data_IF_939329691872
#
_entry.id   IF_939329691872
#
_cell.length_a   1.000
_cell.length_b   1.000
_cell.length_c   1.000
_cell.angle_alpha   90.00
_cell.angle_beta   90.00
_cell.angle_gamma   90.00
#
_symmetry.space_group_name_H-M   'P 1'
#
loop_
_entity.id
_entity.type
_entity.pdbx_description
1 polymer ?
#
# COMPACT_ATOMS: atom_id res chain seq x y z
N UNK A 1 9.82 -4.94 38.24
CA UNK A 1 8.57 -5.03 39.60
C UNK A 1 7.22 -4.15 38.79
N UNK A 2 6.31 -5.21 38.57
CA UNK A 2 5.08 -4.26 38.03
C UNK A 2 4.18 -3.83 39.13
N UNK A 3 3.85 -3.00 39.32
CA UNK A 3 2.94 -2.58 39.93
C UNK A 3 1.36 -2.70 39.24
N UNK A 4 0.54 -3.15 39.55
CA UNK A 4 -0.84 -2.52 38.08
C UNK A 4 -1.60 -1.65 38.91
N UNK A 5 -2.14 -0.83 38.54
CA UNK A 5 -2.95 0.43 39.12
C UNK A 5 -4.35 -0.12 38.79
N UNK A 6 -5.09 -0.58 39.84
CA UNK A 6 -6.16 -0.96 40.40
C UNK A 6 -6.95 0.29 40.15
N UNK A 7 -8.12 0.42 39.01
CA UNK A 7 -9.34 0.77 38.84
C UNK A 7 -10.81 0.14 39.59
N UNK A 8 -10.76 1.14 40.46
CA UNK A 8 -11.91 0.76 41.60
C UNK A 8 -13.07 1.03 41.05
N UNK A 9 -13.28 -0.52 40.46
CA UNK A 9 -14.95 -0.59 39.82
C UNK A 9 -16.13 -1.19 41.12
N UNK A 10 -16.39 -0.40 41.87
CA UNK A 10 -17.59 -0.44 42.64
C UNK A 10 -18.81 -0.72 41.92
N UNK A 11 -19.21 -2.10 41.66
CA UNK A 11 -20.96 -2.11 42.08
C UNK A 11 -21.72 -2.26 40.44
N UNK A 12 -22.07 -3.27 40.48
CA UNK A 12 -23.39 -3.36 40.48
C UNK A 12 -23.89 -5.03 39.74
N UNK A 13 -23.73 -5.72 41.31
CA UNK A 13 -24.31 -7.10 41.24
C UNK A 13 -25.83 -7.20 40.54
N UNK A 14 -25.55 -7.87 39.37
CA UNK A 14 -26.98 -8.68 38.58
C UNK A 14 -26.72 -9.74 39.37
N UNK A 15 -27.77 -9.94 40.09
CA UNK A 15 -27.98 -11.54 41.08
C UNK A 15 -28.78 -12.47 40.04
N UNK A 16 -29.07 -12.48 38.81
CA UNK A 16 -29.95 -13.16 38.13
C UNK A 16 -28.93 -13.80 37.43
N UNK A 17 -27.20 -14.31 37.25
CA UNK A 17 -26.90 -14.98 36.16
C UNK A 17 -26.05 -15.83 37.18
N UNK A 18 -26.02 -17.14 36.29
CA UNK A 18 -25.78 -18.64 37.08
C UNK A 18 -24.27 -18.32 36.95
N UNK A 19 -23.40 -19.19 37.76
CA UNK A 19 -21.95 -18.86 38.20
C UNK A 19 -20.96 -18.88 36.79
N UNK A 20 -21.38 -19.96 35.86
CA UNK A 20 -20.56 -19.83 34.73
C UNK A 20 -20.70 -18.84 33.37
N UNK A 21 -21.72 -18.11 34.03
CA UNK A 21 -22.17 -17.26 33.05
C UNK A 21 -21.21 -15.54 33.98
N UNK A 22 -21.16 -15.76 34.75
CA UNK A 22 -20.02 -15.01 35.43
C UNK A 22 -18.64 -14.82 35.28
N UNK A 23 -18.60 -16.44 35.27
CA UNK A 23 -17.12 -16.66 34.85
C UNK A 23 -16.45 -16.05 33.37
N UNK A 24 -17.59 -16.70 32.02
CA UNK A 24 -17.78 -16.13 31.06
C UNK A 24 -17.74 -14.61 30.85
N UNK A 25 -18.62 -14.01 31.40
CA UNK A 25 -18.30 -12.58 31.21
C UNK A 25 -17.44 -11.99 31.59
N UNK A 26 -16.71 -12.17 33.16
CA UNK A 26 -15.37 -12.06 33.37
C UNK A 26 -14.20 -12.54 32.36
N UNK A 27 -14.19 -13.68 31.62
CA UNK A 27 -13.13 -14.11 30.80
C UNK A 27 -13.41 -13.04 29.69
N UNK A 28 -14.32 -12.89 29.06
CA UNK A 28 -14.97 -11.56 28.28
C UNK A 28 -14.29 -10.23 28.42
N UNK A 29 -14.78 -9.47 29.50
CA UNK A 29 -14.30 -8.65 29.88
C UNK A 29 -12.46 -8.66 30.24
N UNK A 30 -12.18 -9.65 30.95
CA UNK A 30 -10.58 -9.65 30.93
C UNK A 30 -10.03 -10.15 29.66
N UNK A 31 -10.64 -10.41 28.56
CA UNK A 31 -9.90 -10.20 27.23
C UNK A 31 -10.37 -8.89 26.63
N UNK A 32 -11.44 -7.95 26.63
CA UNK A 32 -11.52 -7.18 26.20
C UNK A 32 -10.81 -6.10 26.83
N UNK A 33 -10.01 -6.27 28.05
CA UNK A 33 -9.11 -4.98 29.01
C UNK A 33 -7.85 -6.05 28.56
N UNK A 34 -7.57 -6.95 28.26
CA UNK A 34 -5.82 -7.33 27.94
C UNK A 34 -6.38 -7.17 26.29
N UNK A 35 -7.20 -7.02 25.44
CA UNK A 35 -7.53 -6.28 24.21
C UNK A 35 -7.17 -4.75 23.52
N UNK A 36 -7.32 -4.21 25.08
CA UNK A 36 -7.20 -2.81 25.60
C UNK A 36 -6.02 -2.14 26.18
N UNK A 37 -5.46 -3.58 26.74
CA UNK A 37 -3.81 -3.37 27.25
C UNK A 37 -3.12 -2.44 26.27
N UNK A 38 -2.87 -2.18 25.97
CA UNK A 38 -2.03 -1.74 25.08
C UNK A 38 -0.11 -1.70 25.33
N UNK A 39 0.32 -2.60 25.44
CA UNK A 39 1.42 -3.03 25.44
C UNK A 39 2.51 -2.62 24.29
N UNK A 40 2.40 -1.23 24.33
CA UNK A 40 3.50 -0.42 23.78
C UNK A 40 4.96 -0.51 24.27
N UNK A 41 5.64 -1.19 22.92
CA UNK A 41 7.02 -1.54 23.55
C UNK A 41 7.60 -0.13 23.10
N UNK A 42 7.59 0.26 24.10
CA UNK A 42 7.93 1.81 24.47
C UNK A 42 9.69 1.63 24.83
N UNK A 43 10.37 2.05 23.52
CA UNK A 43 11.85 2.20 24.04
C UNK A 43 12.29 2.92 25.49
N UNK A 44 13.25 2.62 25.77
CA UNK A 44 14.21 3.23 27.47
C UNK A 44 13.88 5.20 27.29
N UNK A 45 14.40 5.17 25.72
CA UNK A 45 14.27 6.34 25.71
C UNK A 45 12.73 7.40 25.29
N UNK A 46 12.17 6.17 25.12
CA UNK A 46 10.40 7.11 25.14
C UNK A 46 9.76 6.79 25.98
N UNK A 47 10.36 5.89 27.18
CA UNK A 47 9.63 6.19 28.63
C UNK A 47 9.97 6.99 29.40
N UNK A 48 11.47 7.54 28.97
CA UNK A 48 12.01 8.76 30.33
C UNK A 48 11.54 9.74 29.90
N UNK A 49 11.10 10.26 28.15
CA UNK A 49 10.47 11.11 27.72
C UNK A 49 9.17 11.47 28.31
N UNK A 50 8.28 10.32 28.21
CA UNK A 50 6.84 10.27 28.71
C UNK A 50 6.92 10.75 29.76
N UNK A 51 7.82 10.03 31.01
CA UNK A 51 8.07 10.32 32.10
C UNK A 51 8.05 11.65 32.64
N UNK A 52 9.28 13.04 31.88
CA UNK A 52 9.28 14.17 32.21
C UNK A 52 7.85 15.18 31.74
N UNK A 53 7.33 14.57 30.65
CA UNK A 53 6.13 15.47 30.86
C UNK A 53 5.07 15.12 31.88
N UNK A 54 5.00 14.02 32.08
CA UNK A 54 4.22 13.13 33.46
C UNK A 54 4.53 14.40 34.77
N UNK A 55 6.00 14.79 34.71
CA UNK A 55 6.53 15.28 35.73
C UNK A 55 6.33 16.83 36.41
N UNK A 56 6.16 17.13 35.32
CA UNK A 56 5.45 18.66 34.59
C UNK A 56 6.57 19.69 34.15
N UNK A 57 7.74 18.68 33.65
CA UNK A 57 8.83 19.18 32.99
C UNK A 57 8.55 19.76 31.62
N UNK A 58 8.18 21.03 31.15
CA UNK A 58 7.45 21.61 29.77
C UNK A 58 8.94 21.48 28.84
N UNK A 59 8.19 20.63 27.82
CA UNK A 59 9.60 20.68 26.74
C UNK A 59 10.13 21.53 26.13
N UNK A 60 11.85 21.30 26.36
CA UNK A 60 12.02 22.89 25.48
C UNK A 60 12.42 22.56 24.41
N UNK A 61 11.86 23.78 23.56
CA UNK A 61 12.36 24.04 22.00
C UNK A 61 11.17 23.70 21.23
N UNK A 62 10.89 24.19 20.26
CA UNK A 62 9.98 24.08 19.19
C UNK A 62 10.17 22.47 18.10
N UNK A 63 11.21 21.69 18.57
CA UNK A 63 11.71 20.23 18.13
C UNK A 63 11.03 19.59 18.45
N UNK A 64 10.90 19.29 19.91
CA UNK A 64 10.40 18.25 20.77
C UNK A 64 8.78 18.26 20.39
N UNK A 65 8.08 19.85 20.09
CA UNK A 65 6.89 19.53 19.60
C UNK A 65 6.62 19.25 18.26
N UNK A 66 7.16 19.15 17.48
CA UNK A 66 7.48 18.71 16.16
C UNK A 66 7.66 17.38 15.89
N UNK A 67 8.78 16.93 16.93
CA UNK A 67 8.72 15.18 17.15
C UNK A 67 7.34 14.88 17.54
N UNK A 68 6.65 15.04 18.71
CA UNK A 68 5.94 14.75 19.39
C UNK A 68 4.64 14.55 18.18
N UNK A 69 4.03 15.86 17.25
CA UNK A 69 3.37 15.58 16.30
C UNK A 69 3.48 14.62 15.04
N UNK A 70 4.75 14.54 15.21
CA UNK A 70 5.29 13.85 14.10
C UNK A 70 5.03 12.02 14.65
N UNK A 71 5.37 12.28 15.70
CA UNK A 71 5.01 10.90 16.34
C UNK A 71 3.68 9.98 16.75
N UNK A 72 2.86 11.37 16.98
CA UNK A 72 1.34 11.05 17.24
C UNK A 72 0.54 10.94 16.05
N UNK A 73 1.19 11.53 14.58
CA UNK A 73 0.47 11.00 13.42
C UNK A 73 0.84 9.50 13.10
N UNK A 74 2.06 9.12 12.87
CA UNK A 74 2.45 7.73 13.16
C UNK A 74 1.61 6.71 14.70
N UNK A 75 1.07 7.58 15.25
CA UNK A 75 0.70 6.82 16.27
C UNK A 75 -0.76 6.37 15.85
N UNK A 76 -1.63 7.20 14.82
CA UNK A 76 -2.90 7.51 14.50
C UNK A 76 -3.17 6.89 13.19
N UNK A 77 -1.42 6.72 12.22
CA UNK A 77 -1.67 6.44 11.51
C UNK A 77 -1.55 4.78 11.51
N UNK A 78 -0.75 3.97 12.64
CA UNK A 78 -0.69 3.09 12.72
C UNK A 78 -1.78 2.60 13.37
N UNK A 79 -2.34 3.15 13.97
CA UNK A 79 -4.07 3.00 14.53
C UNK A 79 -5.06 2.27 14.04
N UNK A 80 -5.08 3.12 12.78
CA UNK A 80 -5.96 3.07 11.82
C UNK A 80 -5.45 1.58 11.23
N UNK A 81 -4.16 1.64 10.56
CA UNK A 81 -3.91 0.11 10.28
C UNK A 81 -4.20 -1.24 11.40
N UNK A 82 -4.01 -0.95 12.18
CA UNK A 82 -4.65 -1.97 13.57
C UNK A 82 -6.14 -1.72 13.47
N UNK A 83 -6.72 -1.08 13.58
CA UNK A 83 -8.47 -1.05 13.56
C UNK A 83 -8.70 -1.67 11.91
N UNK A 84 -8.24 -1.62 10.87
CA UNK A 84 -8.22 -2.44 9.66
C UNK A 84 -7.72 -3.87 9.95
N UNK A 85 -6.70 -3.84 10.35
CA UNK A 85 -6.64 -5.60 10.66
C UNK A 85 -6.94 -6.63 11.13
N UNK A 86 -7.68 -5.85 12.57
CA UNK A 86 -9.18 -5.99 13.31
C UNK A 86 -10.40 -6.62 12.23
N UNK A 87 -10.72 -5.95 11.98
CA UNK A 87 -12.03 -5.73 11.02
C UNK A 87 -11.41 -6.82 9.62
N UNK A 88 -10.38 -6.82 9.56
CA UNK A 88 -10.23 -7.74 7.98
C UNK A 88 -10.04 -9.39 9.07
N UNK A 89 -9.53 -9.69 10.57
CA UNK A 89 -9.12 -10.91 10.91
C UNK A 89 -10.70 -10.86 11.38
N UNK A 90 -11.69 -10.20 11.82
CA UNK A 90 -12.96 -10.75 11.97
C UNK A 90 -14.13 -10.88 10.78
N UNK A 91 -13.67 -10.28 10.10
CA UNK A 91 -14.53 -10.77 8.63
C UNK A 91 -13.86 -12.05 7.98
N UNK A 92 -12.54 -12.63 8.12
CA UNK A 92 -12.04 -13.68 8.08
C UNK A 92 -11.94 -14.59 8.99
N UNK A 93 -12.39 -14.12 10.17
CA UNK A 93 -12.80 -15.24 11.08
C UNK A 93 -14.08 -15.59 10.69
N UNK A 94 -15.48 -14.83 10.26
CA UNK A 94 -16.55 -15.02 9.95
C UNK A 94 -16.97 -15.61 8.68
N UNK A 95 -15.63 -15.69 7.44
CA UNK A 95 -15.91 -16.51 6.51
C UNK A 95 -14.92 -17.71 6.97
N UNK A 96 -14.44 -18.03 7.26
CA UNK A 96 -13.40 -19.28 8.16
C UNK A 96 -14.91 -19.94 8.40
N UNK A 97 -15.21 -19.66 9.58
CA UNK A 97 -16.45 -20.05 10.87
C UNK A 97 -17.65 -20.29 9.32
N UNK A 98 -18.11 -19.57 8.66
CA UNK A 98 -19.51 -19.93 7.34
C UNK A 98 -18.51 -21.85 6.68
N UNK A 99 -17.25 -21.39 6.30
CA UNK A 99 -16.71 -22.59 5.62
C UNK A 99 -16.41 -23.80 6.30
N UNK A 100 -16.47 -23.32 7.41
CA UNK A 100 -16.36 -24.72 8.37
C UNK A 100 -17.69 -25.24 8.27
N UNK A 101 -19.07 -24.02 8.28
CA UNK A 101 -20.41 -24.86 8.27
C UNK A 101 -20.38 -25.84 7.51
N UNK A 102 -20.08 -25.12 6.37
CA UNK A 102 -20.38 -25.73 4.66
C UNK A 102 -19.53 -27.07 5.06
N UNK A 103 -18.21 -27.26 5.59
CA UNK A 103 -17.51 -28.42 5.46
C UNK A 103 -18.49 -29.57 6.51
N UNK A 104 -18.87 -28.95 7.61
CA UNK A 104 -19.44 -30.06 8.60
C UNK A 104 -20.93 -30.44 7.40
N UNK A 105 -21.43 -29.79 6.62
CA UNK A 105 -22.43 -30.01 6.14
C UNK A 105 -22.10 -31.31 5.10
N UNK A 106 -21.23 -31.01 4.44
CA UNK A 106 -21.23 -31.84 3.35
C UNK A 106 -20.20 -33.09 4.03
N UNK A 107 -19.29 -32.96 4.58
CA UNK A 107 -18.94 -34.39 5.80
C UNK A 107 -20.25 -35.02 6.28
N UNK A 108 -21.34 -34.62 6.58
CA UNK A 108 -22.62 -35.34 7.21
C UNK A 108 -22.94 -35.95 5.73
N UNK A 109 -23.15 -35.30 4.86
CA UNK A 109 -23.84 -35.86 3.49
C UNK A 109 -23.17 -36.60 3.03
N UNK A 110 -21.77 -36.38 3.19
CA UNK A 110 -20.90 -37.94 2.96
C UNK A 110 -20.80 -38.97 3.89
N UNK A 111 -21.20 -39.08 4.74
CA UNK A 111 -21.14 -39.95 5.95
C UNK A 111 -22.63 -40.52 5.83
N UNK A 112 -23.50 -39.97 5.25
CA UNK A 112 -24.62 -40.68 5.49
C UNK A 112 -25.16 -40.92 3.93
N UNK A 113 -24.75 -40.42 2.82
CA UNK A 113 -24.67 -41.31 1.72
C UNK A 113 -23.57 -41.20 0.74
N UNK A 114 -22.77 -42.39 1.36
CA UNK A 114 -21.62 -42.81 0.11
C UNK A 114 -22.12 -43.24 -1.04
N UNK A 115 -22.84 -42.09 -1.72
CA UNK A 115 -22.89 -42.36 -3.21
C UNK A 115 -21.78 -41.82 -3.87
N UNK A 116 -21.70 -42.52 -5.05
CA UNK A 116 -20.50 -42.00 -6.49
C UNK A 116 -20.46 -40.78 -6.63
N UNK A 117 -18.99 -40.47 -6.18
CA UNK A 117 -18.72 -39.19 -6.69
C UNK A 117 -20.02 -37.68 -5.73
N UNK A 118 -18.46 -37.49 -4.84
CA UNK A 118 -18.74 -36.02 -3.85
C UNK A 118 -19.28 -35.13 -4.92
N UNK A 119 -20.35 -34.55 -5.29
CA UNK A 119 -20.45 -33.65 -5.84
C UNK A 119 -20.41 -32.29 -5.39
N UNK A 120 -19.26 -31.86 -5.33
CA UNK A 120 -18.90 -30.51 -4.70
C UNK A 120 -19.46 -29.46 -5.88
N UNK A 121 -20.32 -28.94 -4.38
CA UNK A 121 -21.46 -27.88 -4.98
C UNK A 121 -20.62 -26.61 -5.26
N UNK A 122 -20.59 -26.37 -6.20
CA UNK A 122 -20.08 -24.66 -6.23
C UNK A 122 -19.91 -23.66 -5.35
N UNK A 123 -19.21 -22.73 -4.84
CA UNK A 123 -19.56 -21.59 -3.80
C UNK A 123 -20.50 -20.70 -4.50
N UNK A 124 -21.57 -20.19 -4.47
CA UNK A 124 -22.21 -18.81 -4.93
C UNK A 124 -20.81 -17.98 -5.02
N UNK A 125 -21.30 -16.93 -6.22
CA UNK A 125 -20.14 -15.94 -6.21
C UNK A 125 -18.65 -15.99 -5.86
N UNK A 126 -18.11 -17.26 -6.26
CA UNK A 126 -16.70 -17.81 -6.04
C UNK A 126 -15.85 -16.41 -6.84
N UNK A 127 -16.03 -16.39 -7.83
CA UNK A 127 -15.36 -15.91 -9.01
C UNK A 127 -15.32 -14.38 -8.62
N UNK A 128 -16.85 -13.72 -8.52
CA UNK A 128 -17.06 -12.40 -7.88
C UNK A 128 -15.69 -11.87 -6.48
N UNK A 129 -16.07 -12.95 -5.49
CA UNK A 129 -15.53 -12.54 -4.31
C UNK A 129 -13.85 -12.74 -4.85
N UNK A 130 -13.12 -13.61 -5.66
CA UNK A 130 -12.01 -13.87 -6.56
C UNK A 130 -11.38 -12.69 -7.19
N UNK A 131 -12.38 -12.07 -8.14
CA UNK A 131 -12.19 -11.12 -8.86
C UNK A 131 -12.03 -9.52 -7.83
N UNK A 132 -12.91 -9.73 -7.21
CA UNK A 132 -13.16 -8.61 -6.17
C UNK A 132 -11.72 -8.07 -5.13
N UNK A 133 -11.60 -9.55 -4.09
CA UNK A 133 -10.41 -9.52 -3.66
C UNK A 133 -8.93 -9.01 -4.63
N UNK A 134 -8.56 -9.32 -5.92
CA UNK A 134 -7.54 -9.00 -6.62
C UNK A 134 -7.64 -7.72 -7.05
N UNK A 135 -8.77 -6.71 -7.37
CA UNK A 135 -9.13 -5.05 -7.29
C UNK A 135 -9.44 -4.59 -6.34
N UNK A 136 -9.50 -5.06 -5.16
CA UNK A 136 -10.11 -4.00 -3.83
C UNK A 136 -9.26 -4.57 -2.88
N UNK A 137 -8.10 -3.12 -2.53
CA UNK A 137 -7.41 -2.92 -1.56
C UNK A 137 -8.01 -3.29 0.14
N UNK A 138 -7.21 -3.84 0.62
CA UNK A 138 -8.04 -3.91 2.60
C UNK A 138 -8.90 -2.42 3.00
N UNK A 139 -8.41 -1.22 2.72
CA UNK A 139 -9.33 -0.07 2.71
C UNK A 139 -10.34 -0.35 2.01
N UNK A 140 -10.80 -0.94 1.01
CA UNK A 140 -12.10 -1.40 0.50
C UNK A 140 -12.05 -0.15 -0.79
N UNK A 141 -11.11 0.39 -0.41
CA UNK A 141 -10.89 1.23 -2.28
C UNK A 141 -9.87 0.32 -3.27
N UNK A 142 -10.50 1.04 -4.70
CA UNK A 142 -9.67 0.07 -5.86
C UNK A 142 -8.18 0.27 -5.67
N UNK A 143 -7.62 -0.91 -5.93
CA UNK A 143 -5.86 -0.54 -5.94
C UNK A 143 -5.59 0.44 -7.09
N UNK A 144 -4.33 1.07 -6.35
CA UNK A 144 -3.55 2.02 -7.45
C UNK A 144 -2.96 0.67 -8.60
N UNK A 145 -2.88 1.80 -9.71
CA UNK A 145 -1.93 1.10 -10.82
C UNK A 145 -0.89 -0.18 -10.55
N UNK A 146 0.01 0.17 -9.04
CA UNK A 146 1.20 -0.31 -9.20
C UNK A 146 0.38 -2.04 -7.97
N UNK A 147 -0.37 -1.33 -7.36
CA UNK A 147 -1.17 -2.90 -6.77
C UNK A 147 -1.87 -3.67 -7.33
N UNK A 148 -2.08 -3.21 -8.43
CA UNK A 148 -3.54 -4.11 -9.61
C UNK A 148 -2.03 -4.92 -10.53
N UNK A 149 -1.46 -3.90 -10.98
CA UNK A 149 -0.01 -5.18 -11.69
C UNK A 149 0.59 -5.78 -10.12
N UNK A 150 0.98 -5.74 -9.25
CA UNK A 150 1.35 -6.58 -8.14
C UNK A 150 -0.03 -7.91 -7.93
N UNK A 151 -0.90 -7.85 -7.93
CA UNK A 151 -1.95 -8.62 -7.96
C UNK A 151 -2.12 -9.41 -9.17
N UNK A 152 -2.25 -9.22 -10.39
CA UNK A 152 -2.00 -9.41 -11.68
C UNK A 152 -0.86 -10.48 -11.59
N UNK A 153 0.58 -10.10 -10.82
CA UNK A 153 1.25 -11.06 -11.10
C UNK A 153 1.28 -12.15 -9.73
N UNK A 154 0.93 -12.13 -8.76
CA UNK A 154 0.44 -12.65 -7.82
C UNK A 154 -0.73 -13.82 -8.09
N UNK A 155 -1.19 -13.50 -8.67
CA UNK A 155 -2.88 -14.50 -9.56
C UNK A 155 -2.16 -15.66 -10.31
N UNK A 156 -1.03 -15.29 -11.06
CA UNK A 156 -0.27 -16.53 -12.24
C UNK A 156 0.09 -17.06 -11.65
N UNK A 157 1.07 -16.55 -10.23
CA UNK A 157 1.91 -17.86 -9.74
C UNK A 157 1.34 -18.27 -9.08
N UNK A 158 0.22 -17.85 -8.21
CA UNK A 158 -0.86 -18.67 -7.78
C UNK A 158 -1.33 -19.78 -8.97
N UNK A 159 -1.90 -19.68 -9.52
CA UNK A 159 -2.43 -20.42 -11.06
C UNK A 159 -1.25 -21.66 -10.76
N UNK A 160 0.07 -21.45 -11.29
CA UNK A 160 0.77 -21.67 -11.85
C UNK A 160 1.00 -23.29 -10.72
N UNK A 161 1.19 -22.38 -9.11
CA UNK A 161 1.07 -23.89 -7.92
C UNK A 161 0.05 -24.43 -8.11
N UNK A 162 -1.19 -23.86 -8.39
CA UNK A 162 -2.64 -24.70 -8.26
C UNK A 162 -2.27 -25.81 -9.35
N UNK A 163 -2.02 -25.55 -10.43
CA UNK A 163 -1.63 -26.36 -11.76
C UNK A 163 -0.68 -27.23 -11.30
N UNK A 164 0.56 -27.11 -10.90
CA UNK A 164 1.43 -27.89 -9.92
C UNK A 164 1.41 -28.96 -8.82
N UNK A 165 0.45 -28.28 -8.05
CA UNK A 165 -0.32 -29.30 -7.12
C UNK A 165 -1.39 -30.16 -7.63
N UNK A 166 -2.15 -29.49 -8.87
CA UNK A 166 -3.00 -30.47 -9.35
C UNK A 166 -2.33 -31.81 -9.90
N UNK A 167 -1.18 -31.60 -10.99
CA UNK A 167 -0.79 -32.78 -11.56
C UNK A 167 0.24 -33.13 -10.59
N UNK A 168 0.72 -33.18 -9.54
CA UNK A 168 1.34 -33.73 -9.07
C UNK A 168 0.20 -34.93 -8.34
N UNK A 169 -0.71 -34.37 -7.54
CA UNK A 169 -1.71 -35.03 -7.10
C UNK A 169 -2.49 -36.75 -8.10
N UNK A 170 -2.55 -35.75 -9.12
CA UNK A 170 -2.82 -36.93 -10.60
C UNK A 170 -1.84 -38.17 -10.79
N UNK A 171 -0.37 -37.74 -10.93
CA UNK A 171 0.15 -38.61 -11.01
C UNK A 171 0.43 -39.36 -9.82
N UNK A 172 0.02 -39.13 -8.32
CA UNK A 172 0.17 -39.85 -7.40
C UNK A 172 -1.00 -40.51 -7.00
N UNK A 173 -2.21 -40.28 -7.26
CA UNK A 173 -3.24 -41.45 -7.54
C UNK A 173 -3.48 -42.40 -8.58
N UNK A 174 -2.19 -41.59 -9.83
CA UNK A 174 -1.81 -43.04 -11.22
C UNK A 174 -1.15 -43.85 -10.23
N UNK A 175 -0.03 -43.42 -9.83
CA UNK A 175 0.75 -44.46 -9.21
C UNK A 175 0.27 -45.39 -8.51
N UNK A 176 -0.51 -44.51 -6.91
CA UNK A 176 -1.30 -45.23 -5.82
C UNK A 176 -2.84 -45.99 -6.24
N UNK A 177 -3.11 -46.03 -7.79
CA UNK A 177 -3.99 -46.80 -8.05
C UNK A 177 -3.83 -48.40 -8.59
N UNK A 178 -1.92 -47.85 -9.45
CA UNK A 178 -1.04 -49.05 -9.79
C UNK A 178 -1.46 -48.99 -11.39
N UNK A 179 -2.30 -47.65 -12.00
CA UNK A 179 -2.55 -46.70 -13.40
C UNK A 179 -1.64 -46.68 -13.87
N UNK A 180 -0.70 -45.76 -13.47
CA UNK A 180 1.16 -45.47 -13.73
C UNK A 180 1.75 -46.20 -13.11
N UNK A 181 2.84 -46.54 -13.87
CA UNK A 181 4.50 -47.30 -13.22
C UNK A 181 5.11 -45.98 -13.11
N UNK A 182 5.85 -46.32 -11.79
CA UNK A 182 7.01 -44.89 -11.78
C UNK A 182 8.18 -45.38 -12.01
N UNK A 183 8.66 -44.36 -13.20
CA UNK A 183 10.36 -44.69 -13.68
C UNK A 183 11.08 -44.37 -13.20
N UNK A 184 11.57 -45.75 -11.86
CA UNK A 184 12.99 -45.42 -11.12
C UNK A 184 13.87 -44.85 -12.33
N UNK A 185 15.24 -43.96 -12.03
CA UNK A 185 16.52 -43.36 -13.09
C UNK A 185 17.23 -44.67 -12.29
N UNK A 186 17.22 -45.68 -13.00
CA UNK A 186 18.35 -46.67 -12.75
C UNK A 186 17.99 -47.56 -13.54
N UNK A 187 18.76 -49.47 -13.87
CA UNK A 187 18.91 -50.63 -14.41
C UNK A 187 17.64 -51.17 -14.55
N UNK A 188 16.48 -51.30 -13.50
CA UNK A 188 15.14 -51.74 -12.84
C UNK A 188 14.38 -51.68 -13.16
N UNK A 189 13.89 -50.96 -14.40
CA UNK A 189 12.41 -50.44 -15.31
C UNK A 189 11.76 -49.82 -14.21
N UNK A 190 10.57 -49.43 -15.24
CA UNK A 190 9.24 -49.01 -14.85
C UNK A 190 8.72 -49.47 -13.43
N UNK A 191 8.59 -49.33 -11.94
CA UNK A 191 7.52 -50.13 -10.99
C UNK A 191 6.37 -49.75 -10.53
N UNK A 192 5.68 -50.68 -10.68
CA UNK A 192 4.00 -50.45 -10.28
C UNK A 192 3.74 -51.35 -9.17
N UNK A 193 2.48 -50.50 -8.79
CA UNK A 193 2.19 -51.76 -7.17
C UNK A 193 1.21 -52.71 -7.61
N UNK A 194 1.49 -53.87 -7.15
CA UNK A 194 1.05 -55.41 -7.86
C UNK A 194 -0.54 -55.05 -7.57
N UNK A 195 -0.83 -54.18 -6.14
CA UNK A 195 -1.93 -53.76 -5.44
C UNK A 195 -2.36 -52.31 -5.19
N UNK A 196 -3.35 -51.96 -5.62
CA UNK A 196 -3.88 -50.62 -5.38
C UNK A 196 -3.65 -50.48 -4.23
N UNK A 197 -2.84 -48.92 -3.66
CA UNK A 197 -2.95 -48.70 -2.21
C UNK A 197 -4.32 -47.73 -2.12
N UNK A 198 -4.53 -47.09 -2.72
CA UNK A 198 -6.41 -46.42 -2.64
C UNK A 198 -7.17 -47.37 -3.43
N UNK A 199 -8.70 -47.05 -2.09
CA UNK A 199 -9.57 -47.78 -2.74
C UNK A 199 -9.89 -46.88 -3.95
N UNK A 200 -11.11 -47.53 -5.17
CA UNK A 200 -11.88 -46.86 -5.65
C UNK A 200 -12.53 -45.23 -5.09
N UNK A 201 -13.10 -45.48 -3.96
CA UNK A 201 -13.51 -44.20 -3.50
C UNK A 201 -12.71 -43.13 -3.18
N UNK A 202 -11.70 -44.05 -2.50
CA UNK A 202 -10.43 -42.35 -2.32
C UNK A 202 -9.83 -41.96 -3.78
N UNK A 203 -9.72 -42.58 -4.70
CA UNK A 203 -9.54 -42.16 -5.61
C UNK A 203 -10.10 -41.60 -6.55
N UNK A 204 -11.58 -41.73 -6.31
CA UNK A 204 -12.69 -40.66 -6.99
C UNK A 204 -12.51 -39.45 -5.95
N UNK A 205 -12.53 -39.42 -4.94
CA UNK A 205 -12.47 -38.32 -3.98
C UNK A 205 -11.44 -37.25 -4.65
N UNK A 206 -10.12 -37.86 -4.52
CA UNK A 206 -9.04 -37.15 -4.55
C UNK A 206 -8.98 -36.56 -6.23
N UNK A 207 -9.77 -37.34 -7.21
CA UNK A 207 -9.96 -36.93 -8.77
C UNK A 207 -11.08 -35.64 -8.82
N UNK A 208 -11.68 -36.03 -8.18
CA UNK A 208 -12.96 -34.68 -7.36
C UNK A 208 -12.11 -33.65 -6.79
N UNK A 209 -11.01 -33.67 -5.67
CA UNK A 209 -10.63 -32.65 -5.68
C UNK A 209 -9.48 -31.43 -6.63
N UNK A 210 -8.97 -32.69 -7.37
CA UNK A 210 -8.31 -32.46 -8.64
C UNK A 210 -9.05 -31.45 -9.25
N UNK A 211 -10.66 -31.98 -10.08
CA UNK A 211 -11.39 -31.15 -10.47
C UNK A 211 -12.22 -29.63 -9.85
N UNK A 212 -12.10 -29.53 -8.92
CA UNK A 212 -11.98 -28.34 -7.73
C UNK A 212 -11.00 -27.25 -7.30
N UNK A 213 -9.58 -28.12 -7.84
CA UNK A 213 -8.12 -27.08 -8.13
C UNK A 213 -8.17 -26.87 -9.76
N UNK A 214 -8.72 -27.57 -10.65
CA UNK A 214 -8.85 -26.67 -12.18
C UNK A 214 -9.84 -25.88 -12.31
N UNK A 215 -11.07 -25.87 -11.57
CA UNK A 215 -11.73 -24.89 -11.21
C UNK A 215 -11.66 -23.39 -10.49
N UNK A 216 -10.63 -23.91 -9.55
CA UNK A 216 -10.05 -22.64 -8.84
C UNK A 216 -8.81 -22.02 -9.53
N UNK A 217 -8.08 -22.85 -9.98
CA UNK A 217 -7.01 -22.89 -11.17
C UNK A 217 -7.72 -21.19 -11.97
N UNK A 218 -8.54 -21.96 -13.43
CA UNK A 218 -9.31 -20.97 -14.13
C UNK A 218 -9.95 -19.92 -13.91
N UNK A 219 -10.77 -19.84 -12.48
CA UNK A 219 -11.34 -18.46 -11.79
C UNK A 219 -10.48 -17.65 -11.48
N UNK A 220 -8.85 -18.30 -10.79
CA UNK A 220 -7.70 -16.90 -10.63
C UNK A 220 -7.17 -16.59 -11.72
N UNK A 221 -7.23 -17.34 -12.71
CA UNK A 221 -6.42 -17.13 -14.10
C UNK A 221 -7.11 -16.30 -14.63
N UNK A 222 -8.63 -15.99 -14.90
CA UNK A 222 -9.25 -15.05 -15.26
C UNK A 222 -9.21 -13.63 -14.86
N UNK A 223 -9.93 -13.54 -13.37
CA UNK A 223 -9.59 -12.67 -12.15
C UNK A 223 -8.15 -12.17 -12.56
N UNK A 224 -7.12 -12.46 -12.53
CA UNK A 224 -5.44 -12.09 -12.72
C UNK A 224 -5.58 -11.45 -14.34
N UNK A 225 -6.50 -12.02 -15.56
CA UNK A 225 -6.32 -11.21 -16.44
C UNK A 225 -7.03 -10.04 -16.56
N UNK A 226 -8.27 -10.20 -15.50
CA UNK A 226 -9.16 -8.61 -15.69
C UNK A 226 -8.05 -7.67 -14.89
N UNK A 227 -8.16 -7.99 -13.66
CA UNK A 227 -7.16 -7.03 -12.85
C UNK A 227 -5.89 -6.60 -13.91
N UNK A 228 -5.08 -7.50 -15.03
CA UNK A 228 -4.00 -6.96 -15.67
C UNK A 228 -4.65 -6.09 -16.50
N UNK A 229 -5.66 -6.16 -17.66
CA UNK A 229 -6.28 -5.40 -18.03
C UNK A 229 -6.80 -4.04 -17.86
N UNK A 230 -7.60 -3.59 -16.18
CA UNK A 230 -7.83 -3.15 -15.55
C UNK A 230 -6.75 -2.11 -15.22
N UNK A 231 -4.81 -2.80 -14.97
CA UNK A 231 -4.06 -2.27 -14.74
C UNK A 231 -3.48 -1.53 -15.61
N UNK A 232 -3.65 -2.15 -17.15
CA UNK A 232 -2.90 -1.35 -18.29
C UNK A 232 -3.96 -0.09 -18.29
N UNK A 233 -5.34 0.06 -18.56
CA UNK A 233 -6.36 1.14 -18.50
C UNK A 233 -5.86 1.82 -17.48
N UNK A 234 -5.68 1.89 -16.16
CA UNK A 234 -5.77 2.66 -15.07
C UNK A 234 -4.81 3.30 -15.29
N UNK A 235 -3.65 2.52 -15.73
CA UNK A 235 -2.10 3.30 -16.08
C UNK A 235 -2.09 4.24 -17.37
N UNK A 236 -2.70 3.97 -18.55
CA UNK A 236 -3.14 5.10 -19.39
C UNK A 236 -4.14 5.82 -19.19
N UNK A 237 -4.74 6.12 -18.35
CA UNK A 237 -5.47 7.16 -17.70
C UNK A 237 -4.87 8.15 -16.84
N UNK A 238 -3.95 7.63 -15.78
CA UNK A 238 -3.17 8.03 -15.22
C UNK A 238 -1.93 8.80 -16.11
N UNK A 239 -1.31 8.02 -16.82
CA UNK A 239 -0.30 8.74 -17.64
C UNK A 239 -1.16 9.94 -18.93
N UNK A 240 -2.02 9.58 -18.96
CA UNK A 240 -3.06 10.98 -19.75
C UNK A 240 -3.62 12.04 -18.85
N UNK A 241 -3.39 11.61 -17.93
CA UNK A 241 -3.58 12.92 -16.65
C UNK A 241 -2.78 13.36 -16.14
N UNK A 242 -1.19 12.76 -16.39
CA UNK A 242 -0.28 13.71 -15.91
C UNK A 242 0.45 14.32 -17.51
N UNK A 243 -0.17 13.85 -18.81
CA UNK A 243 0.37 14.22 -19.83
C UNK A 243 -0.66 15.84 -20.15
N UNK A 244 -2.03 15.99 -19.69
CA UNK A 244 -2.56 17.23 -19.81
C UNK A 244 -2.42 17.66 -18.64
N UNK A 245 -1.84 17.66 -17.29
CA UNK A 245 -1.61 18.52 -16.13
C UNK A 245 0.00 19.10 -16.53
N UNK A 246 0.76 18.80 -17.47
CA UNK A 246 1.95 19.16 -18.00
C UNK A 246 0.94 19.96 -18.69
N UNK A 247 0.53 19.65 -19.85
CA UNK A 247 0.18 20.53 -21.15
C UNK A 247 -0.62 21.69 -20.56
N UNK A 248 -1.12 21.77 -19.46
CA UNK A 248 -2.12 22.89 -18.64
C UNK A 248 -0.78 23.79 -17.84
N UNK A 249 -0.14 23.18 -17.93
CA UNK A 249 0.87 24.25 -16.59
C UNK A 249 2.05 24.62 -17.97
N UNK A 250 2.00 23.77 -18.92
CA UNK A 250 3.24 25.01 -20.05
C UNK A 250 2.11 26.37 -20.52
N UNK A 251 0.75 25.26 -21.67
CA UNK A 251 0.22 26.14 -21.66
C UNK A 251 0.04 27.79 -20.61
N UNK A 252 -0.24 27.47 -19.78
CA UNK A 252 -0.74 28.62 -18.55
C UNK A 252 0.41 29.60 -18.00
N UNK A 253 2.00 28.50 -17.68
CA UNK A 253 2.96 29.25 -16.87
C UNK A 253 4.10 28.91 -18.01
N UNK A 254 4.70 27.92 -18.32
CA UNK A 254 6.06 27.50 -18.68
C UNK A 254 6.68 27.85 -20.11
N UNK A 255 5.13 27.68 -21.18
CA UNK A 255 5.51 28.10 -22.69
C UNK A 255 5.98 29.35 -23.12
N UNK A 256 5.80 30.33 -21.71
CA UNK A 256 6.53 31.33 -22.27
C UNK A 256 7.49 32.18 -21.35
N UNK A 257 7.75 31.27 -20.69
CA UNK A 257 9.08 31.73 -19.51
C UNK A 257 10.28 32.00 -20.39
N UNK A 258 11.06 32.95 -20.17
CA UNK A 258 12.60 33.59 -20.39
C UNK A 258 13.08 32.87 -19.05
N UNK A 259 14.55 32.77 -18.90
CA UNK A 259 15.13 32.48 -17.87
C UNK A 259 15.23 33.61 -16.85
N UNK A 260 14.63 34.60 -16.83
CA UNK A 260 14.35 35.52 -15.82
C UNK A 260 13.09 34.84 -15.00
N UNK A 261 12.10 34.53 -16.18
CA UNK A 261 10.41 34.17 -15.71
C UNK A 261 11.02 32.72 -14.99
N UNK A 262 12.17 31.91 -15.44
CA UNK A 262 12.34 30.33 -14.72
C UNK A 262 12.51 30.67 -13.18
N UNK A 263 13.84 31.37 -13.34
CA UNK A 263 14.29 32.05 -11.70
C UNK A 263 13.21 32.34 -10.79
N UNK A 264 12.61 33.23 -11.38
CA UNK A 264 10.95 33.59 -10.53
C UNK A 264 9.88 32.84 -9.96
N UNK A 265 9.70 31.71 -10.62
CA UNK A 265 8.91 31.00 -10.74
C UNK A 265 9.43 30.18 -8.91
N UNK A 266 11.01 29.74 -9.68
CA UNK A 266 11.77 28.54 -8.41
C UNK A 266 11.41 29.33 -7.42
N UNK A 267 11.88 31.12 -7.36
CA UNK A 267 12.27 31.54 -6.32
C UNK A 267 10.37 31.80 -5.84
N UNK A 268 9.85 32.44 -6.12
CA UNK A 268 7.87 32.58 -5.57
C UNK A 268 7.62 30.87 -5.37
N UNK A 269 7.84 29.82 -6.10
CA UNK A 269 7.52 28.23 -5.17
C UNK A 269 7.98 28.14 -4.00
N UNK A 270 9.58 28.22 -3.71
CA UNK A 270 10.25 28.11 -2.68
C UNK A 270 10.18 29.30 -1.35
N UNK A 271 9.59 30.71 -1.94
CA UNK A 271 9.57 31.72 -0.88
C UNK A 271 10.45 32.06 0.00
N UNK A 272 10.45 32.31 0.97
CA UNK A 272 11.39 32.67 2.42
C UNK A 272 11.60 31.68 3.04
N UNK A 273 11.17 30.32 2.36
CA UNK A 273 11.66 28.85 3.26
C UNK A 273 13.04 28.36 2.61
N UNK A 274 14.46 29.01 3.70
CA UNK A 274 15.39 29.06 4.06
C UNK A 274 15.86 27.72 4.63
N UNK A 275 15.05 26.62 4.26
CA UNK A 275 15.66 25.27 4.96
C UNK A 275 16.82 24.95 5.25
N UNK A 276 17.86 24.70 6.35
CA UNK A 276 19.33 24.79 6.42
C UNK A 276 19.98 23.72 5.67
N UNK A 277 19.39 23.10 4.80
CA UNK A 277 19.68 22.08 4.36
C UNK A 277 19.06 21.29 2.97
N UNK A 278 18.66 22.84 2.22
CA UNK A 278 17.77 22.74 0.86
C UNK A 278 18.83 22.93 0.05
N UNK A 279 18.64 22.52 -1.17
CA UNK A 279 19.31 23.00 -2.64
C UNK A 279 19.21 24.37 -3.03
N UNK A 280 18.04 24.71 -2.56
CA UNK A 280 17.63 26.50 -2.65
C UNK A 280 18.76 26.91 -1.74
N UNK A 281 18.85 26.91 -0.50
CA UNK A 281 19.88 27.15 -0.16
C UNK A 281 20.94 27.62 -0.26
N UNK A 282 21.74 26.36 -0.68
CA UNK A 282 22.75 26.15 -1.43
C UNK A 282 23.49 27.14 -2.87
N UNK A 283 22.16 27.02 -3.64
CA UNK A 283 21.95 27.97 -4.82
C UNK A 283 22.29 29.43 -4.27
N UNK A 284 21.32 29.69 -2.91
CA UNK A 284 21.17 31.25 -2.10
C UNK A 284 22.54 31.76 -1.94
N UNK A 285 23.31 30.66 -1.46
CA UNK A 285 24.36 30.80 -0.36
C UNK A 285 25.68 31.01 -1.70
N UNK A 286 25.80 30.46 -2.82
CA UNK A 286 26.49 30.41 -4.08
C UNK A 286 26.37 32.04 -4.60
N UNK A 287 24.93 32.55 -4.65
CA UNK A 287 24.54 33.36 -4.72
C UNK A 287 24.85 34.58 -4.25
N UNK A 288 25.01 34.55 -3.24
CA UNK A 288 25.97 35.13 -2.23
C UNK A 288 27.35 35.19 -2.31
N UNK A 289 27.50 35.11 -3.04
CA UNK A 289 29.61 34.99 -2.79
C UNK A 289 30.17 33.95 -1.82
N UNK A 290 29.28 32.82 -1.07
CA UNK A 290 29.77 31.84 0.03
C UNK A 290 30.31 31.08 -0.80
N UNK A 291 31.16 30.24 -0.31
CA UNK A 291 31.98 29.22 -0.80
C UNK A 291 31.49 28.27 0.24
N UNK A 292 30.75 26.86 -0.55
CA UNK A 292 30.84 25.91 0.50
C UNK A 292 29.89 25.24 -0.27
N UNK A 293 29.29 25.54 -1.38
CA UNK A 293 28.19 23.94 -1.87
C UNK A 293 29.00 23.21 -2.86
N UNK A 294 28.93 21.39 -2.95
CA UNK A 294 29.54 20.88 -4.06
C UNK A 294 29.47 21.16 -5.69
N UNK A 295 28.20 21.50 -6.16
CA UNK A 295 27.60 21.19 -6.68
C UNK A 295 27.55 22.96 -7.78
N UNK A 296 27.83 23.07 -8.97
CA UNK A 296 27.56 24.37 -9.45
C UNK A 296 25.90 24.96 -9.56
N UNK A 297 26.14 26.47 -9.40
CA UNK A 297 25.10 26.97 -9.07
C UNK A 297 23.89 26.60 -10.37
N UNK A 298 24.14 26.28 -11.78
CA UNK A 298 23.89 26.03 -13.08
C UNK A 298 22.42 24.83 -12.01
N UNK A 299 23.87 23.86 -11.71
CA UNK A 299 22.80 22.61 -11.61
C UNK A 299 22.09 22.53 -10.59
N UNK A 300 22.07 22.94 -9.73
CA UNK A 300 21.59 23.19 -8.58
C UNK A 300 19.52 23.93 -8.91
N UNK A 301 20.06 24.93 -9.73
CA UNK A 301 19.04 25.64 -10.29
C UNK A 301 18.09 24.52 -11.28
N UNK A 302 18.65 23.98 -11.92
CA UNK A 302 17.89 23.00 -12.69
C UNK A 302 16.85 22.04 -12.09
N UNK A 303 18.00 21.31 -11.07
CA UNK A 303 17.28 20.45 -10.15
C UNK A 303 16.10 20.88 -9.55
N UNK A 304 16.41 21.91 -9.02
CA UNK A 304 15.36 22.67 -8.36
C UNK A 304 14.13 23.30 -9.03
N UNK A 305 14.34 23.47 -10.20
CA UNK A 305 13.39 23.94 -11.68
C UNK A 305 12.24 22.93 -11.96
N UNK A 306 13.40 21.59 -11.64
CA UNK A 306 12.08 20.25 -12.08
C UNK A 306 11.69 19.90 -11.15
N UNK A 307 12.19 20.07 -9.41
CA UNK A 307 11.37 19.09 -8.75
C UNK A 307 10.49 20.45 -8.47
N UNK A 308 10.18 21.73 -8.21
CA UNK A 308 9.01 22.72 -8.13
C UNK A 308 7.95 22.12 -9.01
N UNK A 309 8.47 22.09 -10.56
CA UNK A 309 7.80 22.03 -12.06
C UNK A 309 6.70 20.59 -11.30
N UNK A 310 7.55 19.55 -10.91
CA UNK A 310 6.99 17.89 -10.67
C UNK A 310 6.21 18.28 -9.60
N UNK A 311 6.32 18.80 -8.48
CA UNK A 311 5.60 18.75 -7.05
C UNK A 311 3.97 19.66 -7.82
N UNK A 312 4.38 20.51 -8.53
CA UNK A 312 2.95 21.55 -9.24
C UNK A 312 2.21 20.83 -10.11
N UNK A 313 2.96 19.69 -10.89
CA UNK A 313 2.25 18.62 -11.87
C UNK A 313 1.50 17.75 -10.93
N UNK A 314 2.11 16.97 -10.23
CA UNK A 314 2.01 16.10 -9.49
C UNK A 314 0.65 16.74 -8.58
N UNK A 315 0.23 17.88 -7.69
CA UNK A 315 -0.79 18.40 -7.18
C UNK A 315 -1.90 18.45 -7.86
N UNK A 316 -1.90 18.99 -9.39
CA UNK A 316 -2.79 19.14 -10.47
C UNK A 316 -3.12 17.53 -10.46
N UNK A 317 -2.08 16.56 -10.51
CA UNK A 317 -2.72 14.95 -11.19
C UNK A 317 -3.80 14.53 -9.64
N UNK A 318 -3.26 15.17 -8.70
CA UNK A 318 -4.22 14.58 -7.69
C UNK A 318 -5.78 15.36 -7.66
N UNK A 319 -5.22 16.30 -8.13
CA UNK A 319 -6.86 16.69 -8.06
C UNK A 319 -7.47 16.62 -8.90
N UNK A 320 -7.50 16.51 -10.18
CA UNK A 320 -7.73 15.29 -11.65
C UNK A 320 -8.28 14.22 -11.08
N UNK A 321 -7.47 13.67 -10.29
CA UNK A 321 -8.17 12.15 -10.18
C UNK A 321 -9.27 12.08 -9.10
N UNK A 322 -8.84 13.04 -8.19
CA UNK A 322 -10.84 13.37 -7.26
C UNK A 322 -11.84 14.04 -8.37
N UNK A 323 -12.05 13.98 -9.68
CA UNK A 323 -13.25 14.14 -10.80
C UNK A 323 -12.63 15.94 -10.42
N UNK A 324 -12.36 16.51 -9.80
CA UNK A 324 -12.14 17.76 -9.72
C UNK A 324 -11.31 19.06 -10.91
N UNK A 325 -11.85 18.95 -11.93
CA UNK A 325 -11.45 19.82 -12.80
C UNK A 325 -10.91 21.22 -12.25
N UNK A 326 -11.93 21.59 -11.96
CA UNK A 326 -12.36 23.20 -11.94
C UNK A 326 -11.34 23.42 -10.48
N UNK A 327 -11.26 22.26 -9.32
CA UNK A 327 -10.25 22.33 -8.68
C UNK A 327 -8.63 22.28 -9.00
N UNK A 328 -8.45 21.66 -9.86
CA UNK A 328 -7.15 21.53 -10.60
C UNK A 328 -6.83 22.97 -11.55
N UNK A 329 -7.72 23.37 -12.41
CA UNK A 329 -7.85 24.55 -13.27
C UNK A 329 -7.81 26.03 -11.64
N UNK A 330 -8.74 25.72 -10.92
CA UNK A 330 -7.95 26.79 -9.62
C UNK A 330 -6.85 26.77 -8.88
N UNK A 331 -6.53 25.58 -8.82
CA UNK A 331 -5.11 26.00 -8.01
C UNK A 331 -3.87 25.96 -9.36
N UNK A 332 -4.02 25.79 -10.21
CA UNK A 332 -3.16 26.46 -11.20
C UNK A 332 -3.25 27.68 -11.49
N UNK A 333 -4.73 28.68 -11.72
CA UNK A 333 -4.93 30.01 -11.57
C UNK A 333 -4.43 30.40 -10.57
N UNK A 334 -4.15 30.40 -9.20
CA UNK A 334 -3.62 30.45 -7.96
C UNK A 334 -2.00 31.00 -7.98
N UNK A 335 -1.27 29.46 -8.15
CA UNK A 335 -0.11 29.35 -8.48
C UNK A 335 0.42 30.54 -9.80
N UNK A 336 -0.50 30.59 -10.82
CA UNK A 336 -0.07 31.83 -12.52
C UNK A 336 -0.28 33.38 -11.27
N UNK A 337 -1.62 33.71 -10.85
CA UNK A 337 -1.63 34.54 -9.95
C UNK A 337 -0.66 35.05 -8.87
N UNK A 338 -0.36 33.98 -8.05
CA UNK A 338 1.18 34.57 -7.23
C UNK A 338 2.80 34.59 -8.18
N UNK A 339 2.55 34.02 -8.88
CA UNK A 339 3.92 34.01 -9.60
C UNK A 339 3.63 35.61 -10.70
N UNK A 340 3.31 35.77 -10.92
CA UNK A 340 2.38 37.08 -11.45
C UNK A 340 1.85 38.43 -10.97
N UNK A 341 2.23 37.88 -9.69
CA UNK A 341 2.19 39.08 -8.80
C UNK A 341 2.89 40.21 -9.07
N UNK A 342 3.24 41.68 -8.67
CA UNK A 342 4.00 42.69 -8.42
C UNK A 342 5.01 42.18 -7.48
N UNK A 343 4.18 42.14 -5.85
CA UNK A 343 5.48 41.92 -4.89
C UNK A 343 6.30 40.46 -5.24
N UNK A 344 6.09 39.21 -6.01
CA UNK A 344 7.11 38.52 -6.54
C UNK A 344 7.84 39.16 -7.19
N UNK A 345 7.94 40.01 -8.37
CA UNK A 345 8.95 40.67 -8.60
C UNK A 345 9.57 41.59 -7.78
N UNK A 346 9.01 42.26 -6.57
CA UNK A 346 9.52 43.26 -6.11
C UNK A 346 10.56 42.34 -4.87
N UNK A 347 10.00 41.29 -4.70
CA UNK A 347 10.82 40.12 -3.18
C UNK A 347 11.78 39.91 -4.31
N UNK A 348 11.28 39.24 -5.27
CA UNK A 348 12.66 37.93 -6.07
C UNK A 348 13.52 38.43 -7.10
N UNK A 349 13.12 39.45 -7.97
CA UNK A 349 13.81 39.97 -9.01
C UNK A 349 15.04 40.61 -9.34
N UNK A 350 15.31 40.98 -8.55
CA UNK A 350 16.71 40.65 -8.19
C UNK A 350 18.02 39.90 -8.01
N UNK A 351 17.30 38.60 -7.35
CA UNK A 351 17.57 37.49 -7.08
C UNK A 351 18.05 36.76 -8.47
N UNK A 352 16.39 36.62 -9.42
CA UNK A 352 16.21 36.29 -10.58
C UNK A 352 17.35 36.44 -11.39
N UNK A 353 17.68 38.37 -11.47
CA UNK A 353 18.52 38.75 -12.39
C UNK A 353 19.78 38.40 -12.25
N UNK A 354 20.55 37.98 -10.76
CA UNK A 354 21.51 37.51 -10.56
C UNK A 354 21.78 35.69 -11.44
N UNK A 355 20.85 35.11 -11.08
CA UNK A 355 20.97 33.84 -10.70
C UNK A 355 20.41 34.16 -12.76
N UNK A 356 20.07 34.49 -13.14
CA UNK A 356 20.12 34.71 -15.04
C UNK A 356 20.89 34.99 -15.49
N UNK A 357 22.15 36.32 -14.86
CA UNK A 357 23.35 36.43 -15.41
C UNK A 357 24.27 34.82 -15.31
N UNK A 358 24.44 34.26 -14.28
CA UNK A 358 25.26 33.73 -13.70
C UNK A 358 25.10 32.13 -15.08
N UNK A 359 23.95 31.93 -15.36
CA UNK A 359 23.08 30.71 -15.95
C UNK A 359 23.80 31.59 -17.53
N UNK A 360 23.45 32.52 -18.06
CA UNK A 360 24.14 33.07 -19.07
C UNK A 360 25.34 32.77 -19.36
N UNK A 361 26.23 33.38 -18.44
CA UNK A 361 27.49 33.17 -18.23
C UNK A 361 28.47 31.62 -18.46
N UNK A 362 27.59 30.99 -17.24
CA UNK A 362 27.78 29.18 -17.66
C UNK A 362 27.85 28.85 -19.17
N UNK A 363 26.59 29.16 -19.81
CA UNK A 363 26.44 28.79 -21.04
C UNK A 363 27.68 29.53 -22.37
N UNK A 364 28.07 30.55 -22.39
CA UNK A 364 29.04 31.39 -22.86
C UNK A 364 30.28 30.31 -22.54
N UNK A 365 30.24 30.14 -21.70
CA UNK A 365 31.82 29.44 -21.15
C UNK A 365 31.79 27.97 -21.13
N UNK A 366 30.81 27.10 -21.58
CA UNK A 366 30.86 25.70 -21.85
C UNK A 366 30.70 25.97 -23.61
N UNK A 367 30.19 26.83 -24.16
CA UNK A 367 30.01 26.97 -25.48
C UNK A 367 31.95 27.60 -25.72
N UNK A 368 32.27 28.19 -25.05
CA UNK A 368 33.56 28.28 -25.50
C UNK A 368 34.75 27.13 -25.28
N UNK A 369 34.47 25.97 -24.66
CA UNK A 369 34.80 24.80 -24.39
C UNK A 369 34.99 24.02 -24.82
N UNK A 370 33.67 23.87 -26.10
CA UNK A 370 33.34 22.85 -27.14
C UNK A 370 34.02 23.56 -28.52
#
# INVERSE_FOLDING_TARGET
MCYPVTCNDRGLNNMGQSNSERQAAYRARRRQANLNAMTLWVSPQQREAIQAVLDGKAPQAEADQAKLQLLTTELETQGQVIKTLRFDLEFARNQIDSLRGQLATAQRQAKDKPSRGLKVVELENRRQAIAEGMRIGWAGDERDPAGLKQQADLSRKLSAEIKAVRTRLMTFIGVATGTKAVEQKGSWGAMSFKKAILSDSESNLLLGACTLLGRIEGDVERAGHDTLQLHTQRAAELKAMHAQATAMADAALFAGLDRRGEALFVAAANGDKRASFSEWADLLDILAGKKGAYDPAGVLFRRELSEQKGRLISRLVSKMKTGDMAAAEEHLAEVVRRFRHPDTEEKYGELAGRLTTLLVAEQIESASKS
#
